data_IF_721220041618
#
_entry.id   IF_721220041618
#
_cell.length_a   1.000
_cell.length_b   1.000
_cell.length_c   1.000
_cell.angle_alpha   90.00
_cell.angle_beta   90.00
_cell.angle_gamma   90.00
#
_symmetry.space_group_name_H-M   'P 1'
#
loop_
_entity.id
_entity.type
_entity.pdbx_description
1 polymer ?
#
# COMPACT_ATOMS: atom_id res chain seq x y z
N UNK A 1 -0.04 -3.31 21.75
CA UNK A 1 -0.05 -2.52 20.50
C UNK A 1 -1.58 -2.45 20.34
N UNK A 2 -2.20 -1.24 19.45
CA UNK A 2 -3.23 -0.77 19.28
C UNK A 2 -3.59 -1.74 18.48
N UNK A 3 -4.44 -2.89 18.18
CA UNK A 3 -4.83 -3.72 17.80
C UNK A 3 -5.43 -2.79 15.77
N UNK A 4 -5.23 -2.28 15.60
CA UNK A 4 -5.58 -0.87 14.55
C UNK A 4 -4.43 -0.10 14.05
N UNK A 5 -3.33 -0.19 13.80
CA UNK A 5 -1.71 0.60 13.44
C UNK A 5 -1.68 -0.14 12.20
N UNK A 6 -1.91 -1.24 12.04
CA UNK A 6 -1.51 -1.77 10.74
C UNK A 6 -3.10 -2.33 9.88
N UNK A 7 -2.97 -1.07 9.08
CA UNK A 7 -4.15 -1.21 8.36
C UNK A 7 -3.73 -2.25 6.88
N UNK A 8 -2.74 -2.49 6.40
CA UNK A 8 -2.85 -3.88 5.27
C UNK A 8 -1.87 -4.53 5.14
N UNK A 9 -1.77 -5.03 3.85
CA UNK A 9 -0.67 -5.86 3.65
C UNK A 9 -1.15 -6.10 1.66
N UNK A 10 0.22 -6.20 1.50
CA UNK A 10 0.54 -6.58 -0.21
C UNK A 10 0.38 -7.87 -0.75
N UNK A 11 -0.32 -8.05 -1.13
CA UNK A 11 -0.24 -9.91 -1.64
C UNK A 11 0.18 -10.21 -2.95
N UNK A 12 0.99 -10.54 -3.46
CA UNK A 12 1.63 -11.20 -5.02
C UNK A 12 1.21 -12.33 -4.80
N UNK A 13 -0.13 -12.79 -5.98
CA UNK A 13 -0.93 -14.48 -5.62
C UNK A 13 0.89 -14.85 -6.70
N UNK A 14 1.30 -14.52 -7.12
CA UNK A 14 2.60 -14.82 -7.82
C UNK A 14 3.73 -16.20 -7.25
N UNK A 15 3.75 -15.50 -6.10
CA UNK A 15 4.75 -15.09 -5.08
C UNK A 15 4.18 -16.58 -3.67
N UNK A 16 3.06 -15.41 -3.46
CA UNK A 16 2.33 -16.44 -2.33
C UNK A 16 0.81 -16.72 -2.76
N UNK A 17 0.54 -17.99 -3.39
CA UNK A 17 -0.84 -18.10 -3.56
C UNK A 17 -1.70 -17.58 -2.37
N UNK A 18 -2.94 -17.35 -2.95
CA UNK A 18 -4.09 -17.32 -2.18
C UNK A 18 -4.83 -18.47 -1.41
N UNK A 19 -4.59 -19.94 -1.88
CA UNK A 19 -4.57 -21.05 -0.85
C UNK A 19 -3.66 -21.66 0.05
N UNK A 20 -2.81 -20.49 0.58
CA UNK A 20 -1.71 -20.91 1.16
C UNK A 20 -1.71 -19.50 2.52
N UNK A 21 -2.58 -18.28 1.86
CA UNK A 21 -2.91 -17.33 3.43
C UNK A 21 -4.26 -17.27 4.23
N UNK A 22 -3.84 -17.76 5.17
CA UNK A 22 -5.07 -17.70 6.43
C UNK A 22 -5.55 -16.10 6.42
N UNK A 23 -6.59 -15.93 6.02
CA UNK A 23 -7.44 -14.43 5.96
C UNK A 23 -7.75 -14.35 7.52
N UNK A 24 -8.06 -15.35 8.26
CA UNK A 24 -7.91 -15.22 9.74
C UNK A 24 -7.40 -14.62 10.67
N UNK A 25 -6.35 -15.35 10.16
CA UNK A 25 -4.77 -15.00 11.04
C UNK A 25 -4.46 -13.60 11.08
N UNK A 26 -4.77 -13.06 9.36
CA UNK A 26 -4.96 -11.78 9.05
C UNK A 26 -5.29 -10.84 9.73
N UNK A 27 -6.96 -11.04 10.26
CA UNK A 27 -7.85 -10.47 10.55
C UNK A 27 -7.45 -10.62 12.06
N UNK A 28 -7.22 -10.91 12.99
CA UNK A 28 -6.88 -11.14 13.65
C UNK A 28 -5.27 -10.47 14.48
N UNK A 29 -4.58 -10.07 13.73
CA UNK A 29 -3.46 -9.45 13.60
C UNK A 29 -4.17 -8.10 13.55
N UNK A 30 -5.20 -7.72 13.01
CA UNK A 30 -5.84 -6.50 13.10
C UNK A 30 -5.54 -6.05 12.01
N UNK A 31 -5.23 -6.95 10.87
CA UNK A 31 -5.43 -6.46 9.37
C UNK A 31 -6.78 -6.02 8.90
N UNK A 32 -6.66 -4.99 8.07
CA UNK A 32 -8.58 -4.22 7.64
C UNK A 32 -8.46 -4.53 6.37
N UNK A 33 -7.12 -4.63 5.34
CA UNK A 33 -6.96 -4.31 3.79
C UNK A 33 -6.02 -5.39 3.55
N UNK A 34 -6.63 -5.91 2.70
CA UNK A 34 -5.43 -6.32 1.47
C UNK A 34 -5.03 -5.95 0.13
N UNK A 35 -3.85 -5.78 -0.69
CA UNK A 35 -3.56 -5.02 -1.78
C UNK A 35 -3.10 -6.25 -2.72
N UNK A 36 -4.29 -7.15 -3.76
CA UNK A 36 -3.65 -7.73 -4.05
C UNK A 36 -3.17 -7.35 -5.42
N UNK A 37 -2.31 -7.84 -6.13
CA UNK A 37 -0.91 -7.32 -7.36
C UNK A 37 -1.99 -8.28 -8.57
N UNK A 38 -2.39 -7.68 -9.27
CA UNK A 38 -3.00 -7.94 -10.72
C UNK A 38 -2.75 -7.17 -11.90
N UNK A 39 -3.06 -7.93 -12.91
CA UNK A 39 -2.49 -6.95 -14.37
C UNK A 39 -3.83 -7.19 -15.09
N UNK A 40 -4.08 -6.60 -16.80
CA UNK A 40 -5.04 -6.35 -17.60
C UNK A 40 -5.40 -7.83 -17.61
N UNK A 41 -4.81 -8.79 -17.51
CA UNK A 41 -4.73 -10.34 -18.48
C UNK A 41 -5.51 -10.84 -17.33
N UNK A 42 -5.18 -10.69 -15.86
CA UNK A 42 -5.37 -11.72 -14.60
C UNK A 42 -6.79 -11.29 -13.59
N UNK A 43 -6.55 -10.14 -13.47
CA UNK A 43 -7.82 -9.07 -12.56
C UNK A 43 -8.79 -10.27 -12.56
N UNK A 44 -9.85 -10.43 -13.35
CA UNK A 44 -10.63 -11.30 -13.58
C UNK A 44 -10.88 -12.77 -12.71
N UNK A 45 -9.27 -13.52 -12.97
CA UNK A 45 -9.23 -14.76 -12.23
C UNK A 45 -8.97 -14.79 -10.57
N UNK A 46 -8.29 -13.15 -10.57
CA UNK A 46 -7.84 -13.63 -9.05
C UNK A 46 -8.27 -12.80 -8.44
N UNK A 47 -9.69 -11.72 -8.68
CA UNK A 47 -9.96 -10.76 -8.01
C UNK A 47 -11.42 -11.54 -6.74
N UNK A 48 -11.99 -12.18 -7.53
CA UNK A 48 -13.36 -12.85 -7.13
C UNK A 48 -12.37 -13.65 -5.87
N UNK A 49 -11.63 -14.53 -5.78
CA UNK A 49 -11.29 -15.59 -5.10
C UNK A 49 -11.13 -15.07 -3.96
N UNK A 50 -9.98 -14.09 -3.89
CA UNK A 50 -9.21 -12.89 -2.99
C UNK A 50 -10.46 -12.09 -2.19
N UNK A 51 -11.83 -11.55 -3.12
CA UNK A 51 -12.56 -10.97 -2.29
C UNK A 51 -13.76 -11.87 -1.26
N UNK A 52 -13.97 -13.35 -2.04
CA UNK A 52 -14.80 -14.00 -1.22
C UNK A 52 -13.86 -14.62 0.04
N UNK A 53 -12.50 -14.93 -0.23
CA UNK A 53 -11.84 -15.30 1.33
C UNK A 53 -12.34 -13.91 2.38
N UNK A 54 -11.96 -12.53 1.78
CA UNK A 54 -11.42 -11.38 2.81
C UNK A 54 -12.88 -11.13 3.39
N UNK A 55 -14.13 -10.92 2.52
CA UNK A 55 -15.35 -10.66 2.86
C UNK A 55 -15.68 -11.84 3.64
N UNK A 56 -15.31 -13.25 3.88
CA UNK A 56 -15.21 -14.24 4.99
C UNK A 56 -15.40 -13.85 6.10
N UNK A 57 -13.83 -12.86 6.66
CA UNK A 57 -13.30 -12.53 7.63
C UNK A 57 -14.00 -11.53 7.98
N UNK A 58 -14.31 -10.42 7.11
CA UNK A 58 -14.39 -9.00 7.14
C UNK A 58 -13.08 -8.02 6.90
N UNK A 59 -12.15 -8.17 6.11
CA UNK A 59 -11.32 -7.56 5.74
C UNK A 59 -11.64 -7.22 4.00
N UNK A 60 -11.06 -5.81 4.02
CA UNK A 60 -11.46 -5.31 2.28
C UNK A 60 -10.51 -5.43 1.44
N UNK A 61 -10.81 -5.86 0.44
CA UNK A 61 -9.75 -6.12 -0.90
C UNK A 61 -9.64 -4.95 -1.45
N UNK A 62 -8.35 -4.56 -2.12
CA UNK A 62 -7.86 -3.54 -2.85
C UNK A 62 -7.51 -4.05 -4.28
N UNK A 63 -7.43 -3.84 -5.28
CA UNK A 63 -6.28 -4.72 -6.51
C UNK A 63 -5.22 -3.65 -6.44
N UNK A 64 -3.97 -4.50 -6.37
CA UNK A 64 -3.07 -3.14 -6.35
C UNK A 64 -2.62 -3.35 -7.79
N UNK A 65 -2.53 -2.26 -8.32
CA UNK A 65 -2.19 -1.96 -9.89
C UNK A 65 -0.97 -1.09 -10.39
N UNK A 66 -0.58 -1.36 -11.69
CA UNK A 66 0.42 -0.29 -11.93
C UNK A 66 0.29 0.79 -13.49
N UNK A 67 0.98 1.62 -13.46
CA UNK A 67 0.12 2.60 -14.76
C UNK A 67 0.20 1.37 -15.93
N UNK A 68 -1.39 1.97 -16.72
CA UNK A 68 -1.91 1.52 -17.71
C UNK A 68 -3.19 0.18 -17.36
N UNK A 69 -3.30 0.22 -16.34
CA UNK A 69 -4.19 -0.58 -16.02
C UNK A 69 -5.91 -0.37 -16.79
N UNK A 70 -6.08 -1.01 -17.16
CA UNK A 70 -7.56 -0.45 -17.89
C UNK A 70 -8.70 -0.82 -17.80
N UNK A 71 -8.86 -1.40 -16.36
CA UNK A 71 -10.26 -2.16 -15.93
C UNK A 71 -10.58 -1.39 -14.36
N UNK A 72 -10.20 -0.54 -14.16
CA UNK A 72 -10.59 0.07 -12.89
C UNK A 72 -11.81 0.42 -12.24
N UNK A 73 -12.94 0.48 -13.52
CA UNK A 73 -14.32 0.37 -13.73
C UNK A 73 -14.66 -0.44 -12.80
N UNK A 74 -14.42 -1.75 -13.78
CA UNK A 74 -15.02 -2.85 -13.80
C UNK A 74 -14.51 -3.57 -11.98
N UNK A 75 -13.39 -2.98 -11.91
CA UNK A 75 -13.15 -3.72 -10.49
C UNK A 75 -13.97 -2.78 -9.27
N UNK A 76 -14.18 -1.35 -9.37
CA UNK A 76 -15.12 -0.93 -8.68
C UNK A 76 -16.62 -1.41 -8.77
N UNK A 77 -17.67 -1.73 -9.96
CA UNK A 77 -18.39 -2.74 -9.62
C UNK A 77 -18.21 -3.77 -9.20
N UNK A 78 -17.36 -4.47 -9.08
CA UNK A 78 -17.07 -5.49 -7.91
C UNK A 78 -17.07 -5.23 -6.03
N UNK A 79 -16.82 -4.14 -6.27
CA UNK A 79 -16.99 -3.52 -4.75
C UNK A 79 -15.33 -3.76 -4.13
N UNK A 80 -14.62 -3.63 -5.07
CA UNK A 80 -13.15 -3.75 -4.63
C UNK A 80 -12.48 -1.95 -4.96
N UNK A 81 -11.99 -2.06 -4.08
CA UNK A 81 -11.06 -0.77 -4.11
C UNK A 81 -9.91 -1.07 -5.39
N UNK A 82 -9.30 0.26 -5.40
CA UNK A 82 -8.16 0.44 -6.26
C UNK A 82 -7.02 1.07 -5.78
N UNK A 83 -5.87 0.29 -5.82
CA UNK A 83 -4.43 1.13 -5.40
C UNK A 83 -3.81 1.26 -7.30
N UNK A 84 -3.49 2.04 -7.06
CA UNK A 84 -2.51 2.18 -8.51
C UNK A 84 -0.76 2.80 -7.71
N UNK A 85 0.26 1.78 -8.46
CA UNK A 85 1.39 2.23 -7.43
C UNK A 85 2.02 2.62 -8.87
N UNK A 86 2.69 4.03 -8.72
CA UNK A 86 3.37 4.82 -9.26
C UNK A 86 4.73 5.03 -8.91
N UNK A 87 5.37 3.94 -9.44
CA UNK A 87 6.58 4.54 -9.14
C UNK A 87 7.81 4.67 -9.61
N UNK A 88 7.42 6.11 -9.97
CA UNK A 88 8.44 7.36 -10.65
C UNK A 88 8.49 8.82 -10.40
N UNK A 89 9.47 9.32 -10.38
CA UNK A 89 9.69 10.83 -10.28
C UNK A 89 9.10 11.77 -11.31
N UNK A 90 8.12 11.33 -12.13
CA UNK A 90 7.42 12.23 -13.02
C UNK A 90 5.75 11.67 -12.97
N UNK A 91 5.76 12.03 -11.69
CA UNK A 91 4.05 12.34 -11.13
C UNK A 91 3.33 13.18 -12.45
N UNK A 92 3.75 13.97 -12.68
CA UNK A 92 2.71 14.78 -13.61
C UNK A 92 2.40 14.39 -14.63
N UNK A 93 3.88 13.37 -15.42
CA UNK A 93 2.59 12.97 -16.37
C UNK A 93 1.89 11.28 -16.33
N UNK A 94 1.56 11.03 -14.75
CA UNK A 94 0.75 10.31 -14.82
C UNK A 94 -0.68 10.79 -14.19
N UNK A 95 -0.75 12.10 -14.16
CA UNK A 95 -2.16 12.94 -13.82
C UNK A 95 -3.19 12.74 -14.10
N UNK A 96 -3.05 12.47 -15.84
CA UNK A 96 -4.41 12.34 -16.51
C UNK A 96 -4.97 10.76 -16.28
N UNK A 97 -4.16 9.73 -16.06
CA UNK A 97 -4.58 8.37 -15.40
C UNK A 97 -5.27 8.44 -14.62
N UNK A 98 -4.23 9.40 -13.27
CA UNK A 98 -4.42 8.95 -11.69
C UNK A 98 -6.30 9.81 -11.99
N UNK A 99 -7.08 10.80 -12.93
CA UNK A 99 -8.26 11.49 -12.21
C UNK A 99 -8.99 10.39 -13.65
N UNK A 100 -8.25 9.68 -14.37
CA UNK A 100 -9.38 8.71 -14.96
C UNK A 100 -10.29 7.44 -14.40
N UNK A 101 -8.93 7.17 -13.18
CA UNK A 101 -9.05 5.85 -12.18
C UNK A 101 -9.97 6.50 -11.03
N UNK A 102 -9.70 7.68 -10.80
CA UNK A 102 -10.35 8.07 -9.72
C UNK A 102 -11.95 8.54 -10.14
N UNK A 103 -12.19 8.84 -11.17
CA UNK A 103 -13.59 9.20 -11.77
C UNK A 103 -14.10 7.90 -11.55
N UNK A 104 -13.27 6.61 -12.31
CA UNK A 104 -14.08 5.14 -12.88
C UNK A 104 -14.17 3.96 -11.01
N UNK A 105 -13.51 5.10 -10.04
CA UNK A 105 -13.65 4.39 -8.96
C UNK A 105 -14.30 4.99 -7.63
N UNK A 106 -15.02 6.39 -7.97
CA UNK A 106 -16.02 6.39 -6.87
C UNK A 106 -16.93 6.47 -6.32
N UNK A 107 -17.31 4.97 -5.77
CA UNK A 107 -18.19 4.54 -5.34
C UNK A 107 -16.66 3.40 -4.31
N UNK A 108 -16.01 2.99 -4.43
CA UNK A 108 -14.92 2.53 -3.81
C UNK A 108 -13.55 3.38 -3.35
N UNK A 109 -12.78 3.09 -2.28
CA UNK A 109 -11.41 3.55 -2.24
C UNK A 109 -10.93 3.48 -3.59
N UNK A 110 -10.04 4.52 -4.13
CA UNK A 110 -8.87 4.88 -4.51
C UNK A 110 -7.87 5.73 -3.82
N UNK A 111 -6.57 4.53 -3.45
CA UNK A 111 -5.51 5.32 -3.08
C UNK A 111 -4.16 4.65 -4.44
N UNK A 112 -3.03 5.83 -4.05
CA UNK A 112 -2.06 5.60 -4.44
C UNK A 112 -0.49 5.06 -3.67
N UNK A 113 0.23 4.40 -3.88
CA UNK A 113 1.57 3.77 -3.84
C UNK A 113 2.57 4.65 -4.61
N UNK A 114 3.40 5.64 -4.52
CA UNK A 114 4.15 6.28 -4.55
C UNK A 114 5.74 5.91 -3.68
N UNK A 115 6.84 6.50 -4.53
CA UNK A 115 8.07 6.53 -3.81
C UNK A 115 8.24 7.79 -3.15
N UNK A 116 9.13 7.52 -1.70
CA UNK A 116 9.32 8.48 -0.89
C UNK A 116 9.63 10.08 -1.53
N UNK A 117 9.01 10.84 -1.02
CA UNK A 117 9.75 11.98 -1.90
C UNK A 117 11.08 12.47 -1.02
N UNK A 118 11.64 13.38 -2.00
CA UNK A 118 13.36 13.70 -2.00
C UNK A 118 14.10 11.93 -2.07
N UNK A 119 13.47 11.16 -2.61
CA UNK A 119 14.82 9.95 -2.46
C UNK A 119 14.77 10.02 -4.35
N UNK A 120 13.83 9.86 -5.15
CA UNK A 120 14.49 10.06 -6.61
C UNK A 120 13.56 11.81 -7.32
N UNK A 121 13.11 12.32 -6.26
CA UNK A 121 13.14 14.08 -6.74
C UNK A 121 10.76 14.07 -5.67
N UNK A 122 10.90 15.29 -6.39
CA UNK A 122 9.35 15.77 -5.72
C UNK A 122 8.31 14.80 -6.20
N UNK A 123 7.37 14.43 -5.42
CA UNK A 123 6.27 13.29 -5.89
C UNK A 123 4.83 14.16 -6.39
N UNK A 124 4.85 15.94 -5.61
CA UNK A 124 4.10 16.18 -6.36
C UNK A 124 2.35 16.07 -5.49
N UNK A 125 2.71 15.90 -4.42
CA UNK A 125 1.51 15.54 -3.32
C UNK A 125 0.36 16.48 -3.30
N UNK A 126 0.63 17.98 -3.61
CA UNK A 126 -0.40 18.63 -4.13
C UNK A 126 -1.46 18.56 -5.83
N UNK A 127 -0.99 17.82 -6.31
CA UNK A 127 -1.65 17.50 -7.20
C UNK A 127 -2.17 16.17 -6.93
N UNK A 128 -1.81 15.58 -6.06
CA UNK A 128 -2.45 13.74 -6.14
C UNK A 128 -3.48 14.01 -5.39
N UNK A 129 -2.89 14.66 -3.69
CA UNK A 129 -3.87 14.29 -3.09
C UNK A 129 -5.16 14.61 -3.05
N UNK A 130 -5.72 15.80 -3.88
CA UNK A 130 -7.23 15.96 -3.98
C UNK A 130 -7.56 14.74 -4.60
N UNK A 131 -7.21 13.67 -5.51
CA UNK A 131 -7.40 12.89 -6.23
C UNK A 131 -7.40 11.09 -6.37
N UNK A 132 -7.13 10.95 -4.39
CA UNK A 132 -7.10 10.07 -4.04
C UNK A 132 -8.00 9.95 -2.76
N UNK A 133 -8.39 9.02 -1.92
CA UNK A 133 -8.53 8.85 -0.39
C UNK A 133 -7.40 8.81 0.61
N UNK A 134 -6.26 8.54 -0.12
CA UNK A 134 -4.81 8.73 0.71
C UNK A 134 -3.89 7.94 -0.25
N UNK A 135 -2.73 8.45 0.47
CA UNK A 135 -0.96 8.20 -0.49
C UNK A 135 -0.47 7.47 0.31
N UNK A 136 0.20 6.70 -0.37
CA UNK A 136 1.33 4.84 0.16
C UNK A 136 2.50 5.56 0.07
N UNK A 137 3.03 6.65 0.66
CA UNK A 137 4.98 6.77 0.45
C UNK A 137 5.83 5.13 0.96
N UNK A 138 6.31 4.92 0.03
CA UNK A 138 7.11 3.78 -0.47
C UNK A 138 8.56 3.67 0.89
N UNK A 139 8.42 3.73 2.34
CA UNK A 139 8.74 3.72 3.29
C UNK A 139 10.33 2.80 3.35
N UNK A 140 11.00 2.11 2.37
CA UNK A 140 11.70 0.93 2.13
C UNK A 140 12.84 1.21 2.39
N UNK A 141 13.50 1.24 3.57
CA UNK A 141 14.79 1.71 4.13
C UNK A 141 16.14 1.11 3.25
N UNK A 142 15.42 -0.60 3.17
CA UNK A 142 16.66 -1.58 2.81
C UNK A 142 16.83 -1.07 1.48
N UNK A 143 15.96 -0.86 0.74
CA UNK A 143 16.16 -0.70 -0.72
C UNK A 143 16.28 0.46 -1.04
N UNK A 144 16.64 1.74 -0.04
CA UNK A 144 16.87 3.02 -0.12
C UNK A 144 18.04 2.97 0.90
N UNK A 145 19.04 2.61 1.37
CA UNK A 145 19.72 2.50 2.01
C UNK A 145 19.60 3.21 3.13
N UNK A 146 18.56 3.29 3.97
CA UNK A 146 18.76 4.21 5.08
C UNK A 146 18.46 3.08 6.43
N UNK A 147 18.25 4.07 7.71
CA UNK A 147 18.30 2.91 9.10
C UNK A 147 16.44 3.31 9.60
N UNK A 148 16.48 3.31 10.94
CA UNK A 148 15.64 3.75 11.78
C UNK A 148 16.03 5.17 11.71
N UNK A 149 17.07 5.76 12.01
CA UNK A 149 16.95 7.13 12.07
C UNK A 149 16.60 7.98 10.76
N UNK A 150 16.60 7.52 9.49
CA UNK A 150 16.56 8.18 8.11
C UNK A 150 14.99 7.59 7.97
N UNK A 151 14.44 6.72 8.52
CA UNK A 151 12.72 6.12 8.54
C UNK A 151 12.02 7.11 9.28
N UNK A 152 12.88 7.61 10.95
CA UNK A 152 11.95 8.64 10.89
C UNK A 152 11.85 10.27 10.51
N UNK A 153 12.85 10.61 10.21
CA UNK A 153 13.04 11.75 9.70
C UNK A 153 12.60 11.73 7.79
N UNK A 154 12.49 10.58 7.56
CA UNK A 154 11.55 10.45 6.24
C UNK A 154 10.03 11.01 6.63
N UNK A 155 9.30 10.19 7.71
CA UNK A 155 8.56 10.06 8.01
C UNK A 155 7.78 11.32 8.76
N UNK A 156 8.47 12.38 9.04
CA UNK A 156 8.70 13.76 9.61
C UNK A 156 8.18 14.32 8.30
N UNK A 157 8.44 14.53 7.68
CA UNK A 157 8.41 15.22 6.27
C UNK A 157 6.71 15.38 5.31
N UNK A 158 6.27 14.13 5.71
CA UNK A 158 5.20 13.57 5.98
C UNK A 158 3.96 14.37 6.91
N UNK A 159 4.69 14.64 7.82
CA UNK A 159 3.73 15.49 8.93
C UNK A 159 3.71 16.62 8.56
N UNK A 160 3.95 17.64 7.56
CA UNK A 160 3.48 18.50 6.93
C UNK A 160 2.27 18.15 6.13
N UNK A 161 2.32 17.44 5.08
CA UNK A 161 1.50 16.31 3.97
C UNK A 161 0.24 16.34 4.93
N UNK A 162 0.08 15.46 6.11
CA UNK A 162 -1.11 15.13 7.18
C UNK A 162 -1.38 16.80 7.58
N UNK A 163 -0.75 17.90 8.10
CA UNK A 163 -1.49 18.89 8.54
C UNK A 163 -2.26 19.91 7.29
N UNK A 164 -1.75 19.71 6.13
CA UNK A 164 -2.29 20.28 4.54
C UNK A 164 -3.44 19.41 4.66
N UNK A 165 -3.34 17.35 4.46
CA UNK A 165 -4.53 16.70 3.56
C UNK A 165 -4.38 15.78 4.91
N UNK A 166 -5.04 16.22 5.99
CA UNK A 166 -5.52 15.82 6.89
C UNK A 166 -5.76 14.20 6.63
N UNK A 167 -5.33 13.19 7.46
CA UNK A 167 -5.62 11.72 6.98
C UNK A 167 -5.18 11.31 6.17
N UNK A 168 -4.76 11.85 5.19
CA UNK A 168 -4.22 11.13 3.87
C UNK A 168 -3.00 10.46 3.77
N UNK A 169 -1.87 10.19 4.45
CA UNK A 169 -0.60 9.61 4.81
C UNK A 169 -0.81 8.47 5.43
N UNK A 170 -0.86 6.99 4.95
CA UNK A 170 -0.57 5.83 5.39
C UNK A 170 0.97 5.14 4.89
N UNK A 171 1.87 5.02 5.85
CA UNK A 171 3.38 4.38 5.42
C UNK A 171 3.72 2.98 4.74
N UNK A 172 4.38 3.00 3.84
CA UNK A 172 4.76 1.68 3.32
C UNK A 172 5.65 1.13 4.27
N UNK A 173 5.94 0.21 4.32
CA UNK A 173 6.79 -0.51 5.27
C UNK A 173 7.01 -1.60 4.57
N UNK A 174 8.54 -2.31 3.60
CA UNK A 174 8.78 -3.50 3.73
C UNK A 174 9.33 -4.87 4.77
N UNK A 175 8.92 -6.16 4.69
CA UNK A 175 8.49 -6.93 5.69
C UNK A 175 10.29 -7.61 5.76
N UNK A 176 10.96 -7.10 4.11
CA UNK A 176 12.38 -8.12 4.16
C UNK A 176 13.69 -7.23 4.11
N UNK A 177 14.54 -7.20 3.83
CA UNK A 177 15.88 -6.55 3.98
C UNK A 177 15.63 -5.56 2.64
N UNK A 178 15.59 -6.38 1.53
CA UNK A 178 15.58 -5.12 0.19
C UNK A 178 15.34 -6.10 -0.95
N UNK A 179 15.20 -5.49 -2.01
CA UNK A 179 14.65 -6.46 -3.28
C UNK A 179 15.90 -7.20 -3.83
N UNK A 180 17.39 -6.99 -3.42
CA UNK A 180 18.26 -7.39 -3.79
C UNK A 180 18.68 -8.53 -2.20
N UNK A 181 17.61 -8.73 -1.22
CA UNK A 181 17.84 -9.50 0.04
C UNK A 181 16.66 -9.33 0.76
N UNK A 182 16.03 -10.90 -0.31
CA UNK A 182 14.39 -11.17 0.36
C UNK A 182 14.50 -11.97 1.73
N UNK A 183 15.32 -11.64 2.78
CA UNK A 183 15.40 -12.08 4.23
C UNK A 183 14.44 -11.27 4.67
N UNK A 184 13.32 -12.65 5.50
CA UNK A 184 12.67 -11.50 5.94
C UNK A 184 12.74 -10.92 7.45
N UNK A 185 12.14 -9.71 7.11
CA UNK A 185 13.19 -9.04 8.88
C UNK A 185 11.92 -9.71 9.94
N UNK A 186 13.26 -9.94 10.99
CA UNK A 186 12.15 -10.59 12.39
C UNK A 186 11.32 -9.00 13.21
N UNK A 187 10.34 -9.50 13.61
CA UNK A 187 9.48 -9.02 14.16
C UNK A 187 10.15 -8.06 14.96
N UNK A 188 11.34 -8.05 15.23
CA UNK A 188 11.31 -6.94 16.81
C UNK A 188 12.09 -5.74 15.95
N UNK A 189 12.92 -5.61 14.44
CA UNK A 189 12.81 -5.39 13.30
C UNK A 189 11.97 -4.32 13.26
N UNK A 190 10.88 -5.27 12.65
CA UNK A 190 9.65 -4.57 11.82
C UNK A 190 8.80 -3.68 12.73
N UNK A 191 8.84 -4.03 14.14
CA UNK A 191 8.09 -3.37 14.46
C UNK A 191 8.75 -2.16 15.47
N UNK A 192 10.07 -1.76 15.27
CA UNK A 192 10.78 -0.74 15.39
C UNK A 192 10.47 0.39 14.91
N UNK A 193 10.83 -0.02 12.99
CA UNK A 193 9.87 0.64 11.92
C UNK A 193 8.57 0.89 11.93
N UNK A 194 7.30 0.39 12.28
CA UNK A 194 6.19 0.45 12.76
C UNK A 194 6.06 1.60 13.64
N UNK A 195 7.20 1.53 14.73
CA UNK A 195 7.04 2.74 16.12
C UNK A 195 7.51 4.26 15.57
N UNK A 196 8.38 4.37 14.69
CA UNK A 196 9.17 5.21 14.17
C UNK A 196 8.36 5.92 12.98
N UNK A 197 7.47 5.44 12.68
CA UNK A 197 6.80 6.01 11.58
C UNK A 197 5.05 6.39 12.03
N UNK A 198 4.38 5.75 12.93
CA UNK A 198 3.43 5.77 14.15
C UNK A 198 3.04 7.49 14.42
N UNK A 199 4.42 7.92 14.89
CA UNK A 199 3.49 9.30 15.44
C UNK A 199 3.22 10.04 14.15
N UNK A 200 3.29 10.04 12.90
CA UNK A 200 3.55 10.36 11.77
C UNK A 200 2.80 10.10 10.85
N UNK A 201 1.87 9.13 10.43
CA UNK A 201 1.08 9.02 9.87
C UNK A 201 -0.25 8.18 10.63
N UNK A 202 -1.41 8.20 9.70
CA UNK A 202 -2.80 7.05 10.39
C UNK A 202 -2.30 5.30 10.27
N UNK A 203 -1.54 5.26 10.13
CA UNK A 203 -0.77 3.61 9.72
C UNK A 203 -0.22 3.12 9.06
N UNK A 204 -0.13 1.71 8.85
CA UNK A 204 1.41 1.25 8.13
C UNK A 204 0.00 0.41 6.91
N UNK A 205 0.86 0.13 5.67
CA UNK A 205 0.75 -1.21 5.02
C UNK A 205 2.30 -1.80 5.14
N UNK A 206 1.70 -3.39 4.89
CA UNK A 206 2.93 -3.90 4.94
C UNK A 206 3.10 -4.52 3.60
N UNK A 207 4.81 -4.58 2.81
CA UNK A 207 5.45 -4.75 1.76
C UNK A 207 6.51 -5.72 1.63
N UNK A 208 6.17 -7.42 1.73
CA UNK A 208 4.77 -7.73 1.13
C UNK A 208 4.48 -9.17 2.31
N UNK A 209 3.49 -9.91 1.49
CA UNK A 209 3.43 -11.33 2.60
C UNK A 209 3.93 -12.19 1.73
N UNK A 210 3.94 -12.94 2.89
CA UNK A 210 5.01 -14.50 2.88
C UNK A 210 6.38 -14.12 2.90
N UNK A 211 6.80 -12.51 2.96
CA UNK A 211 8.13 -12.14 3.82
C UNK A 211 8.32 -11.69 4.85
N UNK A 212 7.27 -12.34 5.70
CA UNK A 212 7.30 -11.40 7.31
C UNK A 212 7.05 -12.44 8.54
N UNK A 213 7.84 -12.15 9.67
CA UNK A 213 7.09 -13.16 10.62
C UNK A 213 6.98 -12.03 11.64
N UNK A 214 5.48 -12.09 11.67
CA UNK A 214 4.45 -10.95 12.43
C UNK A 214 3.70 -11.47 13.02
#
# INVERSE_FOLDING_TARGET
MGNGFIVGYYINPSRTPLTEIDFSDLKRAGITDIYILVTNDNYLSILPEAKTKADAVGIRTNAWVYPGFSYASQVAHMKIGVLLDVETHDMPAYIPQIQAMRFATQEVTFSLCVKPDEWDGNQYYYLIAPLCDYIVPMLYIGDYGQDITGLTNWAKIYNIYNIIYSGKIIAGLETYQSDQDITPKNASTLLAEIKAVQPYTRGVILFRYGLSNL
#
